data_IF_223631851694
#
_entry.id   IF_223631851694
#
_cell.length_a   1.000
_cell.length_b   1.000
_cell.length_c   1.000
_cell.angle_alpha   90.00
_cell.angle_beta   90.00
_cell.angle_gamma   90.00
#
_symmetry.space_group_name_H-M   'P 1'
#
loop_
_entity.id
_entity.type
_entity.pdbx_description
1 polymer ?
#
# COMPACT_ATOMS: atom_id res chain seq x y z
N UNK A 1 -33.67 -3.12 -5.04
CA UNK A 1 -32.92 -4.03 -6.10
C UNK A 1 -31.41 -4.30 -5.80
N UNK A 2 -31.44 -5.90 -5.31
CA UNK A 2 -30.03 -6.04 -4.30
C UNK A 2 -28.61 -6.05 -5.02
N UNK A 3 -27.70 -5.59 -5.04
CA UNK A 3 -26.35 -5.83 -5.26
C UNK A 3 -26.20 -7.15 -4.99
N UNK A 4 -25.42 -8.23 -6.11
CA UNK A 4 -24.92 -9.44 -5.85
C UNK A 4 -23.81 -9.33 -5.48
N UNK A 5 -22.94 -9.71 -4.56
CA UNK A 5 -21.74 -9.80 -4.17
C UNK A 5 -20.71 -10.71 -5.36
N UNK A 6 -20.39 -10.98 -6.32
CA UNK A 6 -19.40 -11.85 -6.75
C UNK A 6 -17.81 -12.20 -5.90
N UNK A 7 -18.23 -12.87 -5.25
CA UNK A 7 -16.67 -13.69 -4.63
C UNK A 7 -16.13 -14.29 -5.60
N UNK A 8 -14.87 -14.29 -6.56
CA UNK A 8 -14.23 -15.03 -7.38
C UNK A 8 -13.43 -15.45 -6.63
N UNK A 9 -13.68 -16.56 -5.87
CA UNK A 9 -12.67 -17.31 -5.10
C UNK A 9 -11.22 -17.82 -6.58
N UNK A 10 -10.13 -17.19 -6.13
CA UNK A 10 -9.14 -17.85 -6.86
C UNK A 10 -8.75 -18.74 -5.86
N UNK A 11 -9.28 -20.35 -5.89
CA UNK A 11 -8.24 -21.00 -5.11
C UNK A 11 -6.43 -21.72 -5.40
N UNK A 12 -5.96 -20.99 -5.01
CA UNK A 12 -4.41 -22.15 -4.74
C UNK A 12 -4.52 -22.92 -2.54
N UNK A 13 -4.69 -24.20 -2.93
CA UNK A 13 -5.13 -24.47 -1.89
C UNK A 13 -4.28 -25.44 -1.33
N UNK A 14 -3.40 -25.00 -1.31
CA UNK A 14 -2.06 -25.59 -0.32
C UNK A 14 -1.00 -25.03 0.68
N UNK A 15 -1.27 -23.03 0.42
CA UNK A 15 0.05 -22.57 1.20
C UNK A 15 -0.83 -21.33 2.67
N UNK A 16 -2.17 -22.23 2.51
CA UNK A 16 -2.76 -21.27 3.28
C UNK A 16 -3.10 -21.97 4.78
N UNK A 17 -1.85 -22.11 5.25
CA UNK A 17 -2.09 -22.04 7.26
C UNK A 17 -1.93 -20.47 7.45
N UNK A 18 -3.14 -20.26 7.75
CA UNK A 18 -3.43 -18.65 7.97
C UNK A 18 -2.71 -18.01 9.09
N UNK A 19 -1.36 -17.65 8.88
CA UNK A 19 -0.59 -16.83 9.86
C UNK A 19 -1.63 -15.40 9.57
N UNK A 20 -2.37 -15.51 11.07
CA UNK A 20 -2.91 -13.87 10.93
C UNK A 20 -1.85 -12.65 11.00
N UNK A 21 -1.98 -12.44 10.37
CA UNK A 21 -1.36 -10.80 11.08
C UNK A 21 -2.34 -9.90 11.43
N UNK A 22 -2.06 -9.20 12.32
CA UNK A 22 -2.45 -7.99 13.53
C UNK A 22 -3.09 -7.21 12.39
N UNK A 23 -4.12 -7.11 12.39
CA UNK A 23 -4.83 -5.74 12.32
C UNK A 23 -4.03 -4.51 12.42
N UNK A 24 -4.08 -3.50 11.64
CA UNK A 24 -3.67 -2.27 11.69
C UNK A 24 -4.68 -1.04 12.21
N UNK A 25 -4.33 0.10 12.90
CA UNK A 25 -5.17 0.89 12.85
C UNK A 25 -4.65 2.39 11.54
N UNK A 26 -3.91 1.71 10.80
CA UNK A 26 -2.98 2.53 9.40
C UNK A 26 -3.79 3.43 8.98
N UNK A 27 -5.40 2.86 8.49
CA UNK A 27 -5.88 3.90 7.65
C UNK A 27 -6.93 5.20 8.54
N UNK A 28 -7.32 4.31 9.90
CA UNK A 28 -7.28 5.55 10.96
C UNK A 28 -6.34 6.43 11.32
N UNK A 29 -5.03 5.96 11.69
CA UNK A 29 -3.88 7.18 11.83
C UNK A 29 -3.91 8.09 10.61
N UNK A 30 -4.03 7.49 9.13
CA UNK A 30 -3.50 8.10 8.19
C UNK A 30 -4.65 9.59 7.79
N UNK A 31 -5.93 8.76 8.13
CA UNK A 31 -7.43 9.74 8.36
C UNK A 31 -7.32 11.12 9.23
N UNK A 32 -6.66 10.78 10.43
CA UNK A 32 -6.67 11.64 11.85
C UNK A 32 -5.13 12.39 11.33
N UNK A 33 -4.26 12.21 11.01
CA UNK A 33 -3.23 12.70 10.73
C UNK A 33 -3.29 14.09 9.65
N UNK A 34 -3.82 13.66 8.97
CA UNK A 34 -3.94 14.49 7.12
C UNK A 34 -5.67 15.36 7.54
N UNK A 35 -6.22 14.92 8.37
CA UNK A 35 -7.58 16.00 8.72
C UNK A 35 -8.55 15.17 7.54
N UNK A 36 -8.74 14.50 7.33
CA UNK A 36 -9.39 13.30 6.25
C UNK A 36 -10.95 13.30 6.49
N UNK A 37 -11.04 13.13 7.90
CA UNK A 37 -12.09 13.01 8.76
C UNK A 37 -12.92 14.35 8.53
N UNK A 38 -12.04 15.85 8.49
CA UNK A 38 -12.89 16.91 8.04
C UNK A 38 -13.72 16.83 6.43
N UNK A 39 -12.88 16.45 6.14
CA UNK A 39 -13.23 15.94 4.73
C UNK A 39 -14.74 15.11 4.87
N UNK A 40 -15.01 14.25 5.36
CA UNK A 40 -15.98 13.17 5.22
C UNK A 40 -15.41 12.19 5.02
N UNK A 41 -14.43 11.72 5.08
CA UNK A 41 -13.54 9.86 4.27
C UNK A 41 -14.83 9.42 4.84
N UNK A 42 -14.89 8.76 4.18
CA UNK A 42 -15.65 7.30 4.30
C UNK A 42 -15.24 6.32 3.62
N UNK A 43 -14.92 5.86 2.51
CA UNK A 43 -14.20 4.78 1.86
C UNK A 43 -13.33 4.55 1.25
N UNK A 44 -12.31 3.60 0.85
CA UNK A 44 -11.45 3.95 -0.58
C UNK A 44 -11.77 3.30 -0.91
N UNK A 45 -11.56 4.18 -2.24
CA UNK A 45 -11.78 3.90 -4.08
C UNK A 45 -10.72 3.48 -4.80
N UNK A 46 -11.29 2.11 -5.65
CA UNK A 46 -10.16 1.30 -6.41
C UNK A 46 -10.44 1.34 -7.66
N UNK A 47 -9.77 1.97 -8.47
CA UNK A 47 -9.87 1.84 -10.43
C UNK A 47 -9.18 0.27 -10.46
N UNK A 48 -9.38 -0.60 -11.19
CA UNK A 48 -8.95 -1.32 -11.60
C UNK A 48 -7.47 -1.55 -11.88
N UNK A 49 -6.29 -2.26 -11.54
CA UNK A 49 -5.08 -2.11 -10.96
C UNK A 49 -4.64 -1.90 -10.14
N UNK A 50 -5.19 -1.14 -9.22
CA UNK A 50 -4.50 -0.23 -7.48
C UNK A 50 -5.11 -1.55 -6.86
N UNK A 51 -5.48 -2.87 -6.70
CA UNK A 51 -5.50 -3.85 -6.00
C UNK A 51 -4.57 -4.67 -5.70
N UNK A 52 -3.85 -5.10 -4.74
CA UNK A 52 -2.86 -6.64 -4.64
C UNK A 52 -3.20 -7.80 -6.00
N UNK A 53 -2.01 -7.91 -6.74
CA UNK A 53 -1.97 -8.83 -7.43
C UNK A 53 -2.94 -8.58 -8.68
N UNK A 54 -3.39 -7.44 -8.97
CA UNK A 54 -3.55 -6.89 -10.50
C UNK A 54 -2.88 -7.18 -11.21
N UNK A 55 -3.54 -7.55 -12.29
CA UNK A 55 -2.12 -7.63 -14.06
C UNK A 55 -2.79 -6.20 -14.29
N UNK A 56 -3.31 -5.17 -14.12
CA UNK A 56 -3.74 -3.99 -14.93
C UNK A 56 -2.78 -3.06 -14.86
N UNK A 57 -2.53 -2.07 -15.77
CA UNK A 57 -2.11 -0.84 -14.87
C UNK A 57 -3.49 0.30 -14.78
N UNK A 58 -3.53 1.02 -13.86
CA UNK A 58 -4.63 2.22 -13.63
C UNK A 58 -4.43 3.54 -14.10
N UNK A 59 -2.90 3.24 -14.69
CA UNK A 59 -1.82 4.69 -15.26
C UNK A 59 -1.54 4.46 -16.35
N UNK A 60 -1.19 5.30 -17.65
CA UNK A 60 -0.63 5.80 -18.64
C UNK A 60 -1.38 4.37 -20.08
N UNK A 61 -1.10 4.04 -20.37
CA UNK A 61 -1.72 3.01 -21.06
C UNK A 61 -2.82 2.40 -21.27
N UNK A 62 -2.97 2.29 -19.76
CA UNK A 62 -4.06 0.72 -18.84
C UNK A 62 -3.74 0.07 -19.23
N UNK A 63 -2.81 -0.42 -19.95
CA UNK A 63 -2.43 -2.06 -20.31
C UNK A 63 -1.95 -2.60 -19.63
N UNK A 64 -1.11 -3.66 -19.75
CA UNK A 64 -0.89 -5.24 -18.47
C UNK A 64 0.60 -4.31 -17.84
N UNK A 65 0.81 -5.00 -16.56
CA UNK A 65 1.98 -5.30 -16.00
C UNK A 65 2.96 -6.01 -16.31
N UNK A 66 3.65 -5.87 -16.38
CA UNK A 66 4.93 -7.48 -16.26
C UNK A 66 5.12 -7.92 -15.34
N UNK A 67 4.46 -7.44 -14.25
CA UNK A 67 4.06 -8.19 -12.73
C UNK A 67 2.85 -7.98 -12.15
N UNK A 68 2.50 -9.08 -11.33
CA UNK A 68 0.96 -8.63 -11.00
C UNK A 68 1.67 -7.85 -9.64
N UNK A 69 0.67 -6.81 -9.61
CA UNK A 69 0.65 -5.61 -8.42
C UNK A 69 1.18 -6.15 -6.95
N UNK A 70 2.08 -5.67 -6.56
CA UNK A 70 2.41 -5.65 -5.46
C UNK A 70 2.42 -5.45 -3.98
N UNK A 71 1.28 -5.32 -3.87
CA UNK A 71 0.50 -3.67 -3.07
C UNK A 71 -0.97 -3.80 -3.43
N UNK A 72 -1.25 -2.51 -2.83
CA UNK A 72 -1.92 -1.38 -2.92
C UNK A 72 -2.12 -0.31 -3.20
N UNK A 73 -2.35 0.55 -4.13
CA UNK A 73 -2.21 1.92 -4.33
C UNK A 73 -3.14 2.95 -3.70
N UNK A 74 -3.25 3.05 -2.75
CA UNK A 74 -3.75 4.09 -1.99
C UNK A 74 -4.06 5.63 -2.80
N UNK A 75 -4.59 6.49 -3.16
CA UNK A 75 -5.11 8.24 -3.38
C UNK A 75 -6.20 8.06 -3.78
N UNK A 76 -7.42 7.31 -3.58
CA UNK A 76 -9.13 7.90 -4.12
C UNK A 76 -9.35 7.57 -2.96
N UNK A 77 -10.52 7.87 -2.42
CA UNK A 77 -11.71 8.23 -1.27
C UNK A 77 -12.95 8.70 -1.84
N UNK A 78 -14.15 8.14 -1.28
CA UNK A 78 -15.40 8.85 -1.07
C UNK A 78 -15.94 9.64 0.42
N UNK A 79 -16.11 11.06 -0.15
CA UNK A 79 -16.46 11.23 1.15
C UNK A 79 -18.12 11.22 1.04
N UNK A 80 -18.57 12.09 2.64
CA UNK A 80 -20.23 11.88 2.93
C UNK A 80 -21.09 12.50 2.03
N UNK A 81 -20.75 13.25 0.72
CA UNK A 81 -21.72 13.81 -0.38
C UNK A 81 -21.15 12.48 -2.01
N UNK A 82 -20.41 11.21 -1.13
CA UNK A 82 -19.98 10.53 -2.17
C UNK A 82 -19.91 11.28 -3.77
N UNK A 83 -18.77 12.52 -3.37
CA UNK A 83 -17.69 12.97 -4.11
C UNK A 83 -16.74 11.75 -3.91
N UNK A 84 -16.09 11.26 -4.99
CA UNK A 84 -14.30 10.81 -4.71
C UNK A 84 -13.51 12.12 -5.03
N UNK A 85 -12.44 12.22 -4.09
CA UNK A 85 -11.44 12.56 -3.58
C UNK A 85 -10.41 12.28 -3.79
N UNK A 86 -8.75 12.84 -3.65
CA UNK A 86 -8.05 12.52 -3.91
C UNK A 86 -7.00 12.83 -2.67
N UNK A 87 -5.90 12.09 -2.35
CA UNK A 87 -4.98 12.54 -1.05
C UNK A 87 -3.77 13.18 -2.37
N UNK A 88 -3.07 13.94 -1.89
CA UNK A 88 -2.00 14.91 -2.29
C UNK A 88 -0.76 14.38 -1.84
N UNK A 89 0.37 15.03 -2.59
CA UNK A 89 2.31 15.21 -2.09
C UNK A 89 2.25 15.62 -0.52
N UNK A 90 1.17 16.03 -0.41
CA UNK A 90 1.33 16.82 1.24
C UNK A 90 1.00 15.30 2.51
N UNK A 91 -0.05 15.00 1.90
CA UNK A 91 -0.63 13.68 2.57
C UNK A 91 0.78 12.80 3.59
N UNK A 92 0.42 13.42 5.01
CA UNK A 92 1.58 12.40 6.33
C UNK A 92 1.38 11.36 6.03
N UNK A 93 2.34 10.30 6.37
CA UNK A 93 2.44 8.76 6.10
C UNK A 93 2.74 8.40 7.52
N UNK A 94 1.69 7.39 7.97
CA UNK A 94 2.13 6.81 9.19
C UNK A 94 2.61 5.75 9.40
N UNK A 95 3.51 5.25 10.41
CA UNK A 95 3.46 3.73 10.60
C UNK A 95 2.83 2.92 10.78
N UNK A 96 2.27 1.69 10.61
CA UNK A 96 1.34 0.23 10.54
C UNK A 96 1.94 0.03 11.99
N UNK A 97 2.84 -0.06 12.47
CA UNK A 97 2.94 -0.57 13.56
C UNK A 97 4.74 -0.64 13.66
N UNK A 98 4.92 -0.72 14.89
CA UNK A 98 5.82 -0.43 15.94
C UNK A 98 7.31 -1.44 14.86
N UNK A 99 8.35 -0.71 14.46
CA UNK A 99 9.37 -1.55 13.61
C UNK A 99 10.68 -0.84 13.58
N UNK A 100 11.45 -1.66 12.81
CA UNK A 100 12.86 -0.75 12.39
C UNK A 100 13.11 -0.87 10.72
N UNK A 101 13.17 0.37 10.75
CA UNK A 101 13.66 0.56 9.09
C UNK A 101 14.74 0.04 8.89
N UNK A 102 14.59 -0.87 8.04
CA UNK A 102 15.83 -2.21 7.08
C UNK A 102 16.14 -1.04 6.02
N UNK A 103 15.68 -0.75 5.61
CA UNK A 103 15.85 -0.52 3.86
C UNK A 103 15.23 0.98 3.50
N UNK A 104 15.94 1.89 2.50
CA UNK A 104 15.23 2.86 1.69
C UNK A 104 16.01 3.36 0.82
N UNK A 105 15.56 3.22 -0.80
CA UNK A 105 15.69 3.30 -1.63
C UNK A 105 14.97 4.12 -2.71
N UNK A 106 15.49 4.79 -3.71
CA UNK A 106 14.75 5.12 -4.51
C UNK A 106 13.86 3.79 -5.48
N UNK A 107 12.65 4.48 -5.70
CA UNK A 107 11.55 3.97 -6.55
C UNK A 107 11.03 4.94 -8.00
N UNK A 108 10.36 4.17 -8.62
CA UNK A 108 10.03 4.70 -9.82
C UNK A 108 9.16 6.44 -9.68
N UNK A 109 8.49 6.86 -8.24
CA UNK A 109 8.18 7.94 -8.46
C UNK A 109 8.75 9.03 -7.48
N UNK A 110 9.54 8.21 -6.16
CA UNK A 110 9.86 9.05 -5.15
C UNK A 110 11.17 8.06 -4.57
N UNK A 111 11.02 7.53 -3.03
CA UNK A 111 11.18 6.46 -2.31
C UNK A 111 10.60 5.38 -1.57
N UNK A 112 11.09 4.51 -1.54
CA UNK A 112 10.75 3.23 -0.55
C UNK A 112 11.24 3.17 0.67
N UNK A 113 10.36 2.87 1.20
CA UNK A 113 11.02 2.87 3.17
C UNK A 113 10.17 1.45 3.69
N UNK A 114 11.52 0.22 4.15
CA UNK A 114 11.04 -0.66 4.65
C UNK A 114 11.43 -0.86 5.91
N UNK A 115 10.02 -1.03 6.30
CA UNK A 115 9.88 -1.38 8.12
C UNK A 115 10.04 -3.09 7.98
N UNK A 116 10.56 -3.79 8.96
CA UNK A 116 10.37 -5.06 9.38
C UNK A 116 9.77 -5.01 11.03
N UNK A 117 8.54 -5.02 11.34
CA UNK A 117 8.45 -4.98 12.37
C UNK A 117 8.15 -6.27 13.65
N UNK A 118 7.86 -5.68 14.47
CA UNK A 118 8.32 -6.63 15.73
C UNK A 118 7.60 -7.67 15.50
N UNK A 119 7.78 -9.21 16.19
CA UNK A 119 7.55 -10.33 16.41
C UNK A 119 6.21 -10.72 17.33
N UNK A 120 5.56 -10.47 17.85
CA UNK A 120 4.20 -10.56 18.87
C UNK A 120 3.38 -12.29 18.54
N UNK A 121 2.75 -12.50 19.66
CA UNK A 121 2.11 -13.35 19.69
C UNK A 121 1.11 -13.48 18.41
N UNK A 122 0.62 -12.82 17.99
CA UNK A 122 -0.62 -12.68 16.54
C UNK A 122 0.37 -12.84 15.37
N UNK A 123 2.12 -12.41 15.16
CA UNK A 123 2.48 -12.71 14.23
C UNK A 123 4.01 -13.03 14.81
N UNK A 124 3.96 -14.70 14.84
CA UNK A 124 5.53 -15.03 14.89
C UNK A 124 6.37 -15.03 14.23
N UNK A 125 6.67 -15.19 12.83
CA UNK A 125 7.11 -14.68 11.61
C UNK A 125 7.85 -13.32 11.61
N UNK A 126 8.35 -13.20 10.74
CA UNK A 126 8.89 -11.63 10.26
C UNK A 126 8.02 -11.16 9.44
N UNK A 127 7.72 -10.21 9.35
CA UNK A 127 6.64 -9.21 9.11
C UNK A 127 7.20 -7.87 8.22
N UNK A 128 6.95 -7.56 7.10
CA UNK A 128 7.75 -6.36 6.69
C UNK A 128 6.40 -5.03 6.30
N UNK A 129 6.68 -4.25 5.96
CA UNK A 129 5.73 -3.22 5.32
C UNK A 129 6.67 -2.18 4.37
N UNK A 130 6.00 -1.75 3.04
CA UNK A 130 6.57 -0.99 2.23
C UNK A 130 5.90 -0.12 1.80
N UNK A 131 6.44 1.09 2.14
CA UNK A 131 5.70 2.47 2.00
C UNK A 131 6.66 3.10 1.00
N UNK A 132 5.84 2.96 -0.61
CA UNK A 132 6.69 3.26 -1.74
C UNK A 132 6.01 4.75 -2.06
N UNK A 133 6.16 5.56 -3.47
CA UNK A 133 6.21 6.71 -4.01
C UNK A 133 6.19 7.65 -2.71
N UNK A 134 7.12 7.42 -1.88
CA UNK A 134 7.15 8.64 -0.77
C UNK A 134 8.47 9.34 -1.14
N UNK A 135 8.35 10.70 -0.06
CA UNK A 135 9.61 11.53 -0.01
C UNK A 135 9.59 11.17 1.90
N UNK A 136 10.65 10.69 2.36
CA UNK A 136 11.27 10.62 3.59
C UNK A 136 11.19 11.78 4.25
N UNK A 137 11.24 12.20 5.32
CA UNK A 137 11.71 13.04 6.27
C UNK A 137 12.82 13.07 6.17
N UNK A 138 13.53 13.90 6.69
CA UNK A 138 15.16 14.32 6.58
C UNK A 138 15.87 13.15 7.95
N UNK A 139 15.40 13.13 8.85
CA UNK A 139 15.11 12.38 9.98
C UNK A 139 15.20 11.08 10.00
N UNK A 140 14.94 10.29 9.10
CA UNK A 140 14.19 9.19 8.84
C UNK A 140 15.64 8.74 7.91
N UNK A 141 16.15 7.18 8.92
CA UNK A 141 17.53 6.83 8.48
C UNK A 141 17.08 5.17 8.64
N UNK A 142 18.02 4.01 7.77
CA UNK A 142 17.95 2.71 7.80
C UNK A 142 18.15 2.77 9.60
N UNK A 143 18.37 1.48 10.07
CA UNK A 143 18.48 1.33 11.92
C UNK A 143 17.40 2.27 12.78
N UNK A 144 16.80 3.36 12.08
CA UNK A 144 15.87 3.84 13.21
C UNK A 144 14.77 2.72 13.54
N UNK A 145 14.57 3.01 14.87
CA UNK A 145 12.87 2.18 15.39
C UNK A 145 12.15 3.37 15.18
N UNK A 146 10.96 2.85 14.87
CA UNK A 146 9.80 3.88 14.39
C UNK A 146 8.80 2.98 15.54
N UNK A 147 7.64 4.04 15.63
CA UNK A 147 6.58 3.22 16.89
C UNK A 147 5.27 3.64 15.74
N UNK A 148 4.32 2.98 16.21
CA UNK A 148 2.77 3.33 15.25
C UNK A 148 2.42 4.31 15.25
N UNK A 149 2.34 4.92 14.00
CA UNK A 149 1.81 6.26 14.39
C UNK A 149 2.87 7.31 13.51
N UNK A 150 4.06 6.27 14.12
CA UNK A 150 5.66 7.99 13.39
C UNK A 150 5.33 8.60 12.27
N UNK A 151 4.97 9.61 12.19
CA UNK A 151 5.19 10.12 10.25
C UNK A 151 6.73 9.94 10.28
N UNK A 152 6.37 9.13 8.97
CA UNK A 152 8.04 8.74 8.17
C UNK A 152 8.13 9.68 7.06
N UNK A 153 7.21 10.18 6.13
CA UNK A 153 7.10 10.81 4.98
C UNK A 153 5.75 11.47 4.67
N UNK A 154 5.90 12.23 3.67
CA UNK A 154 4.91 12.58 2.75
C UNK A 154 5.20 11.67 1.52
N UNK A 155 4.12 12.38 0.38
CA UNK A 155 3.87 11.03 -0.74
C UNK A 155 4.72 11.98 -1.98
N UNK A 156 5.22 11.10 -2.29
CA UNK A 156 5.81 12.42 -3.76
C UNK A 156 5.23 13.04 -4.63
N UNK A 157 5.85 14.10 -5.04
CA UNK A 157 5.46 14.71 -5.76
C UNK A 157 5.54 14.26 -7.39
N UNK A 158 4.58 13.98 -7.99
CA UNK A 158 4.32 12.79 -9.39
C UNK A 158 4.02 14.19 -10.50
N UNK A 159 4.15 15.60 -10.19
CA UNK A 159 3.97 16.56 -11.35
C UNK A 159 4.58 16.79 -12.44
N UNK A 160 5.86 15.81 -12.11
CA UNK A 160 7.00 15.69 -12.94
C UNK A 160 6.74 14.41 -13.73
N UNK A 161 6.17 13.35 -13.18
CA UNK A 161 6.23 12.45 -13.81
C UNK A 161 5.76 12.47 -15.56
N UNK A 162 6.48 11.59 -16.10
CA UNK A 162 6.17 11.12 -17.42
C UNK A 162 4.79 10.11 -17.51
N UNK A 163 4.46 9.44 -16.71
CA UNK A 163 3.12 8.83 -16.41
C UNK A 163 2.07 9.39 -16.51
N UNK A 164 2.61 10.53 -16.35
CA UNK A 164 0.81 11.08 -15.68
C UNK A 164 0.22 10.70 -14.02
N UNK A 165 1.14 10.31 -13.40
CA UNK A 165 0.40 9.33 -12.04
C UNK A 165 0.04 10.94 -11.39
N UNK A 166 -1.09 10.54 -10.46
CA UNK A 166 -1.96 11.10 -9.36
C UNK A 166 -0.62 10.53 -8.12
N UNK A 167 -0.13 11.85 -7.45
CA UNK A 167 0.08 11.06 -5.68
C UNK A 167 -0.68 10.19 -5.59
N UNK A 168 0.15 9.03 -4.40
CA UNK A 168 -0.54 7.75 -3.94
C UNK A 168 0.86 7.01 -3.12
N UNK A 169 0.20 6.34 -2.21
CA UNK A 169 0.58 5.43 -1.57
C UNK A 169 0.62 4.18 -2.23
N UNK A 170 1.94 3.78 -2.66
CA UNK A 170 2.13 2.06 -2.80
C UNK A 170 2.62 1.49 -1.41
N UNK A 171 1.34 0.74 -1.11
CA UNK A 171 1.66 -0.44 -0.09
C UNK A 171 1.76 -1.93 -0.39
N UNK A 172 2.92 -1.89 0.32
CA UNK A 172 3.06 -3.47 0.20
C UNK A 172 3.04 -3.91 1.63
N UNK A 173 2.72 -5.10 2.00
CA UNK A 173 3.32 -6.22 2.86
C UNK A 173 3.78 -7.59 2.55
N UNK A 174 4.64 -8.01 2.86
CA UNK A 174 5.23 -9.24 2.90
C UNK A 174 5.99 -10.10 4.21
N UNK A 175 6.51 -11.47 4.01
CA UNK A 175 6.80 -12.35 4.82
C UNK A 175 8.47 -12.39 4.45
N UNK A 176 9.53 -11.91 4.59
CA UNK A 176 11.00 -12.48 4.50
C UNK A 176 11.19 -13.57 4.72
N UNK A 177 11.97 -14.33 3.66
CA UNK A 177 12.36 -15.68 4.27
C UNK A 177 13.39 -15.61 5.16
N UNK A 178 13.73 -16.68 6.12
CA UNK A 178 14.71 -16.45 7.29
C UNK A 178 15.77 -16.57 6.75
N UNK A 179 16.37 -16.62 5.60
CA UNK A 179 17.48 -16.13 5.16
C UNK A 179 18.10 -14.83 4.20
N UNK A 180 17.00 -14.17 4.48
CA UNK A 180 16.51 -12.69 3.61
C UNK A 180 17.48 -11.86 4.43
N UNK A 181 18.10 -10.91 3.47
CA UNK A 181 18.97 -9.66 4.23
C UNK A 181 18.80 -8.51 3.17
N UNK A 182 18.65 -7.49 3.78
CA UNK A 182 18.53 -6.43 3.52
C UNK A 182 19.91 -5.63 2.51
N UNK A 183 20.99 -6.08 2.40
CA UNK A 183 21.82 -5.69 1.57
C UNK A 183 21.77 -5.68 0.38
N UNK A 184 21.70 -4.60 -0.48
CA UNK A 184 21.34 -4.57 -1.66
C UNK A 184 20.08 -4.63 -1.95
N UNK A 185 19.25 -4.45 -0.97
CA UNK A 185 17.92 -4.40 -1.27
C UNK A 185 17.61 -3.49 -2.49
N UNK A 186 16.49 -3.67 -3.26
CA UNK A 186 15.71 -3.08 -4.47
C UNK A 186 14.54 -3.87 -4.71
N UNK A 187 13.54 -2.88 -5.72
CA UNK A 187 12.43 -3.81 -5.73
C UNK A 187 12.35 -4.68 -6.47
N UNK A 188 13.27 -5.42 -7.59
CA UNK A 188 13.36 -6.26 -7.90
C UNK A 188 13.33 -7.92 -6.63
N UNK A 189 14.14 -7.34 -5.80
CA UNK A 189 13.48 -8.08 -4.11
C UNK A 189 12.34 -8.52 -4.04
N UNK A 190 11.63 -7.31 -3.95
CA UNK A 190 10.18 -7.72 -3.77
C UNK A 190 9.36 -8.59 -4.30
N UNK A 191 9.63 -9.28 -6.09
CA UNK A 191 9.17 -9.82 -6.84
C UNK A 191 9.55 -11.05 -6.83
N UNK A 192 10.66 -11.74 -5.38
CA UNK A 192 10.96 -13.17 -5.81
C UNK A 192 10.63 -13.57 -4.78
N UNK A 193 9.43 -14.53 -4.98
CA UNK A 193 8.56 -15.34 -4.41
C UNK A 193 9.49 -16.04 -2.89
N UNK A 194 10.89 -16.81 -3.54
CA UNK A 194 11.60 -17.54 -2.91
C UNK A 194 12.43 -16.45 -1.41
N UNK A 195 12.40 -15.53 -1.71
CA UNK A 195 12.81 -14.21 -0.70
C UNK A 195 11.65 -13.24 0.07
N UNK A 196 10.81 -13.03 -0.83
CA UNK A 196 9.55 -12.35 0.01
C UNK A 196 8.13 -13.05 -0.10
N UNK A 197 7.10 -13.39 0.47
CA UNK A 197 5.74 -13.81 0.35
C UNK A 197 5.42 -13.15 0.77
N UNK A 198 4.75 -12.26 0.09
CA UNK A 198 3.61 -10.94 -0.40
C UNK A 198 2.35 -11.27 -0.29
N UNK A 199 1.62 -10.30 0.65
CA UNK A 199 0.10 -10.70 1.19
C UNK A 199 -0.44 -9.19 0.47
N UNK A 200 -2.08 -9.74 0.88
CA UNK A 200 -2.79 -8.26 0.36
C UNK A 200 -3.07 -7.64 1.84
N UNK A 201 -2.78 -6.46 1.38
CA UNK A 201 -2.62 -5.30 2.79
C UNK A 201 -4.05 -4.97 2.90
N UNK A 202 -5.09 -5.05 2.32
CA UNK A 202 -6.64 -4.70 2.72
C UNK A 202 -7.04 -5.41 3.54
N UNK A 203 -6.76 -6.65 3.86
CA UNK A 203 -7.58 -7.42 5.24
C UNK A 203 -6.52 -6.97 6.49
N UNK A 204 -5.42 -6.43 6.73
CA UNK A 204 -4.55 -5.65 7.74
C UNK A 204 -4.94 -4.14 8.00
N UNK A 205 -5.27 -3.26 6.96
CA UNK A 205 -5.40 -2.37 6.96
C UNK A 205 -6.95 -2.06 7.32
N UNK A 206 -7.47 -3.14 6.96
CA UNK A 206 -9.15 -3.14 7.87
C UNK A 206 -10.14 -1.57 7.27
N UNK A 207 -10.18 -1.22 6.33
CA UNK A 207 -10.90 0.01 6.08
C UNK A 207 -12.25 -0.54 5.11
N UNK A 208 -13.48 -0.17 5.07
CA UNK A 208 -14.23 0.01 3.80
C UNK A 208 -13.83 0.46 2.56
N UNK A 209 -14.19 -0.13 1.20
CA UNK A 209 -13.81 -0.26 0.02
C UNK A 209 -14.60 -0.31 -0.87
N UNK A 210 -14.74 0.52 -2.36
CA UNK A 210 -16.09 0.60 -3.19
C UNK A 210 -14.63 0.02 -4.29
N UNK A 211 -14.67 -0.52 -5.27
CA UNK A 211 -14.14 -1.06 -6.69
C UNK A 211 -14.92 -0.01 -7.64
N UNK A 212 -14.43 0.62 -8.52
CA UNK A 212 -15.02 1.05 -9.27
C UNK A 212 -14.75 0.55 -10.59
N UNK A 213 -15.99 -0.20 -11.33
CA UNK A 213 -15.80 -1.08 -12.67
C UNK A 213 -14.90 -0.35 -13.83
N UNK A 214 -13.94 -1.20 -14.46
CA UNK A 214 -13.05 -1.11 -15.38
C UNK A 214 -14.11 0.04 -16.87
N UNK A 215 -15.33 0.40 -16.97
CA UNK A 215 -15.81 1.09 -17.55
C UNK A 215 -16.07 2.59 -17.52
N UNK A 216 -15.77 3.22 -16.17
CA UNK A 216 -15.86 4.41 -15.47
C UNK A 216 -15.00 5.58 -15.88
N UNK A 217 -15.17 6.50 -16.95
CA UNK A 217 -14.95 7.30 -16.77
C UNK A 217 -13.81 7.93 -15.96
N UNK A 218 -13.93 7.96 -14.91
CA UNK A 218 -13.44 8.86 -13.83
C UNK A 218 -12.15 7.69 -13.88
N UNK A 219 -11.50 6.79 -14.01
CA UNK A 219 -10.28 5.74 -13.57
C UNK A 219 -9.95 6.02 -15.03
N UNK A 220 -10.14 6.45 -16.32
CA UNK A 220 -9.22 6.81 -17.18
C UNK A 220 -9.05 8.26 -17.68
N UNK A 221 -9.43 9.62 -16.48
CA UNK A 221 -9.05 10.71 -16.60
C UNK A 221 -7.48 10.45 -15.72
N UNK A 222 -7.26 9.84 -14.67
CA UNK A 222 -6.04 9.81 -13.56
C UNK A 222 -4.84 9.91 -14.44
#
# INVERSE_FOLDING_TARGET
MGIVINSKNYANSDLNKSVSVKKSRFTEMLIEENELDQNGFENWIFCNGMLFNSPDKWWGDHGLRDYPHEGVDLCLYSDSSRNICCIDEKTRIPVMQRGMIKAMFKDYLGQAIVIEHERNDSNPGRFISFYAHTKPHDRIEVGMIVEEGDIIATLADTSHSKAHIIPHLHLSLGRPAKSFSYDGFVWNTVRKPEEIILLDPLPVIEWPYQELDAGESFCHEL
#
